data_IF_868433713797
#
_entry.id   IF_868433713797
#
_cell.length_a   1.000
_cell.length_b   1.000
_cell.length_c   1.000
_cell.angle_alpha   90.00
_cell.angle_beta   90.00
_cell.angle_gamma   90.00
#
_symmetry.space_group_name_H-M   'P 1'
#
loop_
_entity.id
_entity.type
_entity.pdbx_description
1 polymer ?
#
# COMPACT_ATOMS: atom_id res chain seq x y z
N UNK A 1 -7.74 -10.48 0.71
CA UNK A 1 -7.31 -9.03 -0.11
C UNK A 1 -7.18 -9.79 -2.01
N UNK A 2 -8.30 -9.96 -2.45
CA UNK A 2 -7.48 -11.07 -4.34
C UNK A 2 -6.24 -10.16 -4.78
N UNK A 3 -6.33 -8.49 -4.60
CA UNK A 3 -5.31 -8.17 -5.20
C UNK A 3 -3.45 -8.71 -4.92
N UNK A 4 -3.72 -8.92 -3.78
CA UNK A 4 -2.10 -9.37 -3.28
C UNK A 4 -1.56 -10.36 -4.15
N UNK A 5 -2.76 -11.76 -4.39
CA UNK A 5 -2.65 -13.10 -4.73
C UNK A 5 -2.28 -12.54 -6.28
N UNK A 6 -2.54 -11.99 -7.00
CA UNK A 6 -2.57 -11.59 -8.57
C UNK A 6 -1.32 -11.02 -8.60
N UNK A 7 -0.03 -9.96 -7.54
CA UNK A 7 1.09 -9.78 -7.83
C UNK A 7 2.00 -10.50 -7.73
N UNK A 8 1.66 -12.00 -7.29
CA UNK A 8 2.58 -12.78 -7.33
C UNK A 8 3.60 -12.86 -8.71
N UNK A 9 4.65 -12.81 -8.78
CA UNK A 9 5.67 -12.91 -9.78
C UNK A 9 5.91 -11.81 -10.71
N UNK A 10 5.21 -10.13 -10.07
CA UNK A 10 5.61 -9.23 -11.42
C UNK A 10 6.06 -7.87 -10.86
N UNK A 11 6.66 -8.08 -9.72
CA UNK A 11 8.00 -7.55 -8.43
C UNK A 11 8.52 -7.17 -9.55
N UNK A 12 8.94 -8.20 -10.09
CA UNK A 12 10.63 -7.56 -10.95
C UNK A 12 10.53 -6.85 -12.40
N UNK A 13 9.47 -6.59 -12.34
CA UNK A 13 8.79 -5.37 -13.64
C UNK A 13 8.37 -3.96 -13.04
N UNK A 14 8.62 -3.86 -11.71
CA UNK A 14 8.55 -2.55 -11.28
C UNK A 14 9.78 -1.95 -10.54
N UNK A 15 9.84 -0.44 -10.51
CA UNK A 15 11.07 -0.34 -10.26
C UNK A 15 10.47 1.78 -10.41
N UNK A 16 11.73 2.23 -10.31
CA UNK A 16 12.02 3.78 -11.01
C UNK A 16 11.41 3.67 -12.44
N UNK A 17 10.34 4.64 -12.34
CA UNK A 17 10.09 4.88 -13.81
C UNK A 17 9.03 4.23 -14.40
N UNK A 18 8.65 2.80 -13.84
CA UNK A 18 7.27 2.14 -14.23
C UNK A 18 7.02 1.32 -12.87
N UNK A 19 5.73 1.46 -12.90
CA UNK A 19 5.15 0.62 -11.19
C UNK A 19 4.24 -0.01 -12.07
N UNK A 20 3.88 -0.99 -10.96
CA UNK A 20 2.74 -1.93 -10.99
C UNK A 20 1.31 -1.12 -10.61
N UNK A 21 0.54 -0.91 -11.53
CA UNK A 21 -0.67 -0.22 -10.96
C UNK A 21 -2.08 -1.32 -10.39
N UNK A 22 -2.55 -1.50 -9.26
CA UNK A 22 -3.42 -2.42 -8.88
C UNK A 22 -4.67 -1.53 -9.06
N UNK A 23 -4.66 -0.20 -9.69
CA UNK A 23 -6.09 0.46 -9.91
C UNK A 23 -6.24 1.72 -8.92
N UNK A 24 -6.74 2.52 -8.62
CA UNK A 24 -7.35 4.02 -8.15
C UNK A 24 -7.18 3.09 -6.30
N UNK A 25 -7.38 4.05 -5.55
CA UNK A 25 -7.90 3.84 -3.87
C UNK A 25 -9.34 4.39 -3.90
N UNK A 26 -9.48 3.56 -3.01
CA UNK A 26 -10.79 3.34 -2.79
C UNK A 26 -10.91 3.88 -1.14
N UNK A 27 -10.11 4.41 -0.50
CA UNK A 27 -10.11 5.19 0.60
C UNK A 27 -11.26 6.80 0.55
N UNK A 28 -12.27 5.96 1.45
CA UNK A 28 -13.36 6.67 1.55
C UNK A 28 -14.81 6.44 0.78
N UNK A 29 -14.47 5.47 0.37
CA UNK A 29 -16.04 4.60 -0.87
C UNK A 29 -16.81 4.01 -0.01
N UNK A 30 -16.77 3.84 1.40
CA UNK A 30 -17.77 3.29 1.71
C UNK A 30 -16.98 1.95 2.79
N UNK A 31 -15.61 1.77 2.93
CA UNK A 31 -15.11 0.93 3.39
C UNK A 31 -14.85 1.27 5.10
N UNK A 32 -14.87 0.40 5.63
CA UNK A 32 -14.54 0.60 7.18
C UNK A 32 -13.08 0.95 7.80
N UNK A 33 -13.18 2.28 8.74
CA UNK A 33 -12.03 3.09 8.69
C UNK A 33 -10.69 1.75 9.16
N UNK A 34 -10.70 0.84 9.10
CA UNK A 34 -9.69 -0.60 9.50
C UNK A 34 -9.63 -0.65 7.92
N UNK A 35 -10.53 -0.71 6.82
CA UNK A 35 -9.89 -1.46 5.25
C UNK A 35 -9.34 -0.50 5.04
N UNK A 36 -9.97 0.61 5.04
CA UNK A 36 -9.75 1.82 4.53
C UNK A 36 -7.85 1.89 4.40
N UNK A 37 -7.57 2.02 5.93
CA UNK A 37 -6.08 1.80 6.52
C UNK A 37 -5.33 0.99 6.10
N UNK A 38 -5.77 -0.13 5.78
CA UNK A 38 -5.44 -2.02 5.34
C UNK A 38 -5.16 -0.82 3.87
N UNK A 39 -6.05 -1.08 2.84
CA UNK A 39 -5.86 -1.12 1.70
C UNK A 39 -4.40 0.56 1.79
N UNK A 40 -5.02 1.32 2.18
CA UNK A 40 -3.59 2.78 1.95
C UNK A 40 -2.39 2.18 2.11
N UNK A 41 -2.46 1.71 3.19
CA UNK A 41 -0.95 0.91 3.55
C UNK A 41 -0.50 -0.17 2.51
N UNK A 42 -1.16 -1.15 2.41
CA UNK A 42 -1.32 -1.78 1.45
C UNK A 42 -0.67 -1.11 -0.23
N UNK A 43 -1.29 0.06 -0.60
CA UNK A 43 -0.48 0.19 -2.21
C UNK A 43 0.61 1.27 -1.73
N UNK A 44 0.90 1.65 -0.32
CA UNK A 44 1.82 2.37 -0.24
C UNK A 44 3.50 1.23 -0.40
N UNK A 45 3.25 0.14 0.57
CA UNK A 45 4.05 -1.36 0.74
C UNK A 45 4.51 -1.66 -0.85
N UNK A 46 3.39 -1.53 -1.99
CA UNK A 46 3.80 -2.22 -3.13
C UNK A 46 4.32 -1.31 -4.10
N UNK A 47 4.39 -0.08 -3.51
CA UNK A 47 4.94 0.97 -4.68
C UNK A 47 4.10 1.38 -5.22
N UNK A 48 3.09 1.51 -5.08
CA UNK A 48 1.55 1.76 -6.27
C UNK A 48 1.56 3.23 -6.51
N UNK A 49 1.21 3.26 -7.51
CA UNK A 49 0.26 4.73 -7.55
C UNK A 49 -0.48 5.49 -6.97
N UNK A 50 -0.42 6.48 -5.74
CA UNK A 50 -1.11 6.56 -5.24
C UNK A 50 -2.40 7.46 -5.63
N UNK A 51 -3.30 6.91 -6.54
CA UNK A 51 -4.32 8.02 -7.28
C UNK A 51 -5.09 7.93 -6.64
N UNK A 52 -6.15 8.92 -6.05
CA UNK A 52 -7.49 8.69 -4.92
C UNK A 52 -8.74 9.15 -6.12
N UNK A 53 -9.54 7.91 -5.52
CA UNK A 53 -11.05 7.66 -6.63
C UNK A 53 -11.99 8.00 -5.73
N UNK A 54 -11.91 8.68 -4.91
CA UNK A 54 -12.78 9.33 -4.15
C UNK A 54 -13.25 11.24 -4.20
N UNK A 55 -14.46 11.46 -3.85
CA UNK A 55 -14.88 12.83 -4.08
C UNK A 55 -14.36 13.60 -3.30
N UNK A 56 -12.61 14.38 -3.72
CA UNK A 56 -12.20 15.20 -2.58
C UNK A 56 -12.73 15.76 -1.76
N UNK A 57 -13.34 17.04 -2.76
CA UNK A 57 -14.06 17.75 -1.94
C UNK A 57 -15.42 17.07 -0.90
N UNK A 58 -15.80 15.87 -0.51
CA UNK A 58 -16.35 15.42 -0.13
C UNK A 58 -15.93 14.67 1.39
N UNK A 59 -14.22 15.00 1.55
CA UNK A 59 -13.57 13.74 2.67
C UNK A 59 -14.01 14.15 3.87
N UNK A 60 -13.85 12.69 4.51
CA UNK A 60 -14.07 13.31 6.16
C UNK A 60 -12.98 13.58 6.44
N UNK A 61 -12.46 13.69 7.57
CA UNK A 61 -11.18 14.26 8.44
C UNK A 61 -10.24 12.76 8.51
N UNK A 62 -10.92 11.96 8.54
CA UNK A 62 -10.64 10.44 8.62
C UNK A 62 -9.86 9.84 7.58
N UNK A 63 -10.73 9.49 6.26
CA UNK A 63 -9.87 9.81 5.04
C UNK A 63 -9.11 10.91 4.99
N UNK A 64 -9.28 12.01 5.35
CA UNK A 64 -7.65 12.73 4.58
C UNK A 64 -6.47 12.15 5.66
N UNK A 65 -6.85 11.72 6.58
CA UNK A 65 -5.83 11.69 7.43
C UNK A 65 -5.13 9.93 7.70
N UNK A 66 -5.64 9.44 6.69
CA UNK A 66 -5.46 8.02 5.79
C UNK A 66 -4.89 8.83 4.38
N UNK A 67 -5.21 9.40 3.96
CA UNK A 67 -4.39 9.50 2.63
C UNK A 67 -3.16 10.73 2.93
N UNK A 68 -2.93 11.09 3.52
CA UNK A 68 -2.19 11.99 3.78
C UNK A 68 -1.33 11.68 5.05
N UNK A 69 -1.09 10.50 5.04
CA UNK A 69 -0.55 9.74 6.49
C UNK A 69 1.06 9.59 5.60
N UNK A 70 2.18 10.79 6.37
CA UNK A 70 3.24 11.13 5.89
C UNK A 70 4.77 10.21 6.00
N UNK A 71 4.39 8.98 6.63
CA UNK A 71 5.13 7.63 6.90
C UNK A 71 4.71 6.33 6.21
N UNK A 72 3.77 6.46 6.05
CA UNK A 72 2.97 5.50 4.80
C UNK A 72 3.28 5.97 3.55
N UNK A 73 3.17 7.57 3.22
CA UNK A 73 3.98 7.99 1.89
C UNK A 73 5.27 8.24 1.75
N UNK A 74 5.84 8.02 2.78
CA UNK A 74 7.34 8.21 2.70
C UNK A 74 8.00 6.41 2.39
N UNK A 75 7.29 5.77 2.86
CA UNK A 75 7.59 4.21 2.45
C UNK A 75 7.27 3.61 1.04
N UNK A 76 6.20 3.91 0.07
CA UNK A 76 5.83 4.42 -1.04
C UNK A 76 6.95 5.25 -1.73
N UNK A 77 7.05 5.99 -1.59
CA UNK A 77 8.29 7.44 -1.95
C UNK A 77 9.58 6.91 -1.97
N UNK A 78 10.43 5.71 -1.62
CA UNK A 78 11.56 5.22 -1.00
C UNK A 78 11.91 5.56 -2.81
N UNK A 79 13.80 5.70 -2.14
CA UNK A 79 14.43 5.88 -3.63
C UNK A 79 14.25 4.96 -4.51
N UNK A 80 14.59 3.70 -3.53
CA UNK A 80 14.71 2.28 -4.13
C UNK A 80 13.87 1.64 -5.03
N UNK A 81 12.26 2.38 -5.18
CA UNK A 81 11.51 1.59 -5.79
C UNK A 81 10.95 0.52 -5.75
N UNK A 82 11.58 -0.18 -4.75
CA UNK A 82 11.06 -1.83 -4.13
C UNK A 82 9.88 -2.17 -3.64
N UNK A 83 8.76 -2.48 -4.45
CA UNK A 83 7.24 -3.07 -4.58
C UNK A 83 7.65 -4.73 -3.09
N UNK A 84 7.16 -4.09 -1.90
CA UNK A 84 6.70 -4.89 -1.15
C UNK A 84 6.67 -6.49 -1.66
N UNK A 85 7.04 -7.70 -0.84
CA UNK A 85 6.32 -9.07 -1.49
C UNK A 85 5.89 -9.39 0.29
N UNK A 86 5.06 -10.37 0.22
CA UNK A 86 4.71 -11.32 1.62
C UNK A 86 5.78 -12.18 1.17
N UNK A 87 6.16 -12.12 2.98
CA UNK A 87 7.31 -13.57 3.14
C UNK A 87 5.84 -14.13 4.10
N UNK A 88 5.69 -15.29 3.81
CA UNK A 88 5.10 -16.32 4.46
C UNK A 88 6.36 -17.15 5.63
N UNK A 89 5.57 -16.99 6.70
CA UNK A 89 6.69 -17.79 7.59
C UNK A 89 5.71 -18.83 8.01
N UNK A 90 5.98 -20.22 7.89
CA UNK A 90 5.61 -20.90 8.31
C UNK A 90 4.90 -21.57 10.39
N UNK A 91 5.58 -20.71 10.62
CA UNK A 91 5.42 -20.89 12.32
C UNK A 91 4.45 -20.10 12.59
N UNK A 92 4.23 -18.42 11.82
CA UNK A 92 3.18 -17.72 12.87
C UNK A 92 2.48 -16.72 10.98
N UNK A 93 1.22 -17.10 11.56
CA UNK A 93 0.22 -16.08 10.52
C UNK A 93 0.00 -14.87 10.36
N UNK A 94 1.51 -14.03 10.84
CA UNK A 94 1.58 -12.91 10.58
C UNK A 94 2.21 -12.51 9.22
N UNK A 95 1.29 -11.33 7.88
CA UNK A 95 1.92 -11.32 7.33
C UNK A 95 3.21 -9.78 7.91
N UNK A 96 4.21 -10.43 7.32
CA UNK A 96 5.31 -9.52 7.25
C UNK A 96 5.89 -9.67 5.79
N UNK A 97 6.45 -7.76 5.70
CA UNK A 97 6.87 -7.31 4.80
C UNK A 97 8.24 -6.70 5.10
N UNK A 98 9.58 -7.38 4.30
CA UNK A 98 10.69 -6.72 4.44
C UNK A 98 11.34 -5.89 3.56
N UNK A 99 11.38 -4.64 4.05
CA UNK A 99 12.53 -3.53 3.64
C UNK A 99 13.85 -3.74 3.94
N UNK A 100 14.73 -3.28 3.07
CA UNK A 100 16.14 -3.53 3.96
C UNK A 100 15.47 -1.80 4.78
N UNK A 101 16.62 -2.19 6.19
CA UNK A 101 17.07 -1.17 7.20
C UNK A 101 15.49 -0.71 7.75
N UNK A 102 14.31 -0.67 7.25
CA UNK A 102 13.21 -0.37 8.64
C UNK A 102 11.88 -1.46 8.65
N UNK A 103 12.28 -2.46 10.03
CA UNK A 103 11.55 -3.20 10.04
C UNK A 103 10.06 -2.73 10.72
N UNK A 104 9.45 -2.06 9.66
CA UNK A 104 7.65 -1.61 10.36
C UNK A 104 6.90 -3.15 10.46
N UNK A 105 6.81 -3.37 11.96
CA UNK A 105 5.97 -4.06 12.19
C UNK A 105 4.33 -3.85 12.37
N UNK A 106 3.57 -4.08 11.37
CA UNK A 106 1.78 -3.75 11.62
C UNK A 106 1.07 -5.32 12.60
#
# INVERSE_FOLDING_TARGET
MKIVEMRKGIREFAGPDHWNDPDMLEVGNGMTPAEDRSHFTLWCMMASPLIAGNDLRKMTPQTVGILTNREAVAINQDSLGIQGFLKLNATYSRLSFSFNSFRYAF
#
